data_IF_994630894123
#
_entry.id   IF_994630894123
#
_cell.length_a   1.000
_cell.length_b   1.000
_cell.length_c   1.000
_cell.angle_alpha   90.00
_cell.angle_beta   90.00
_cell.angle_gamma   90.00
#
_symmetry.space_group_name_H-M   'P 1'
#
loop_
_entity.id
_entity.type
_entity.pdbx_description
1 polymer ?
#
# COMPACT_ATOMS: atom_id res chain seq x y z
N UNK A 1 7.07 13.40 3.09
CA UNK A 1 7.56 13.10 4.69
C UNK A 1 8.18 14.14 4.76
N UNK A 2 9.06 14.56 4.28
CA UNK A 2 9.79 15.59 5.12
C UNK A 2 8.84 17.16 5.88
N UNK A 3 7.60 17.59 4.91
CA UNK A 3 6.40 18.37 5.45
C UNK A 3 5.71 17.85 6.23
N UNK A 4 4.86 17.06 5.75
CA UNK A 4 3.82 16.15 6.77
C UNK A 4 3.96 15.30 8.07
N UNK A 5 5.75 14.96 8.25
CA UNK A 5 6.11 13.75 9.30
C UNK A 5 5.30 12.87 9.37
N UNK A 6 4.68 12.43 8.60
CA UNK A 6 3.15 11.15 8.70
C UNK A 6 4.26 10.35 9.77
N UNK A 7 2.98 9.73 10.55
CA UNK A 7 3.04 8.30 10.88
C UNK A 7 3.60 7.15 9.79
N UNK A 8 4.24 6.05 9.75
CA UNK A 8 4.26 5.68 8.67
C UNK A 8 4.04 3.93 9.04
N UNK A 9 3.31 2.88 8.49
CA UNK A 9 2.98 1.89 8.75
C UNK A 9 3.49 1.03 7.51
N UNK A 10 4.05 -0.25 8.06
CA UNK A 10 4.93 -0.30 7.01
C UNK A 10 4.24 -2.24 7.11
N UNK A 11 3.70 -3.14 6.31
CA UNK A 11 2.65 -4.21 6.75
C UNK A 11 3.54 -5.77 5.98
N UNK A 12 4.62 -5.31 5.58
CA UNK A 12 5.68 -6.90 5.16
C UNK A 12 7.25 -6.10 5.62
N UNK A 13 8.03 -7.40 6.02
CA UNK A 13 9.15 -7.09 5.98
C UNK A 13 9.86 -6.81 4.66
N UNK A 14 9.51 -6.92 3.60
CA UNK A 14 9.80 -7.13 2.21
C UNK A 14 11.12 -7.64 1.57
N UNK A 15 10.90 -9.36 2.42
CA UNK A 15 11.92 -10.35 2.16
C UNK A 15 11.72 -10.92 0.53
N UNK A 16 10.82 -10.45 -0.15
CA UNK A 16 10.43 -10.89 -1.21
C UNK A 16 9.93 -12.52 -1.37
N UNK A 17 9.46 -13.28 -2.45
CA UNK A 17 9.91 -14.70 -2.65
C UNK A 17 10.99 -15.66 -2.36
N UNK A 18 11.88 -14.95 -2.21
CA UNK A 18 13.15 -15.53 -2.55
C UNK A 18 13.88 -15.53 -1.28
N UNK A 19 13.37 -14.95 0.09
CA UNK A 19 13.81 -15.53 1.04
C UNK A 19 15.10 -14.19 1.41
N UNK A 20 14.42 -13.08 0.48
CA UNK A 20 16.09 -12.29 0.68
C UNK A 20 16.00 -11.63 2.46
N UNK A 21 17.31 -11.00 2.73
CA UNK A 21 16.97 -10.44 3.94
C UNK A 21 16.05 -9.40 4.47
N UNK A 22 15.09 -9.01 5.14
CA UNK A 22 14.21 -8.22 5.79
C UNK A 22 14.96 -6.80 5.67
N UNK A 23 14.19 -5.98 4.96
CA UNK A 23 14.54 -4.53 4.91
C UNK A 23 14.14 -3.19 5.77
N UNK A 24 13.19 -3.89 6.63
CA UNK A 24 12.71 -2.85 7.90
C UNK A 24 13.88 -1.90 8.34
N UNK A 25 14.82 -2.59 8.86
CA UNK A 25 15.79 -1.69 9.41
C UNK A 25 16.40 -0.44 8.45
N UNK A 26 16.62 -0.81 7.01
CA UNK A 26 16.63 0.44 6.08
C UNK A 26 15.58 1.26 6.34
N UNK A 27 14.11 1.15 5.83
CA UNK A 27 13.21 1.51 5.98
C UNK A 27 12.99 2.27 6.68
N UNK A 28 12.88 1.88 8.21
CA UNK A 28 13.35 2.53 9.74
C UNK A 28 14.23 3.66 9.45
N UNK A 29 15.64 3.67 9.13
CA UNK A 29 16.28 4.71 9.10
C UNK A 29 15.55 5.99 7.71
N UNK A 30 15.34 5.25 6.63
CA UNK A 30 14.75 6.02 5.89
C UNK A 30 13.71 6.88 5.98
N UNK A 31 12.76 6.49 6.44
CA UNK A 31 11.33 7.05 7.66
C UNK A 31 12.32 8.05 8.53
N UNK A 32 13.03 7.80 9.45
CA UNK A 32 13.39 9.01 10.62
C UNK A 32 14.11 9.59 9.72
N UNK A 33 14.60 9.70 8.86
CA UNK A 33 15.70 10.22 8.03
C UNK A 33 14.88 11.33 7.06
N UNK A 34 13.82 11.15 6.65
CA UNK A 34 12.92 11.79 5.85
C UNK A 34 11.54 12.90 6.91
N UNK A 35 12.12 12.76 7.75
CA UNK A 35 11.74 13.60 9.05
C UNK A 35 9.90 12.80 9.04
N UNK A 36 9.68 11.42 9.23
CA UNK A 36 8.66 10.48 9.24
C UNK A 36 8.92 9.81 10.52
N UNK A 37 7.46 9.25 11.34
CA UNK A 37 7.96 8.10 12.36
C UNK A 37 7.29 7.06 12.11
N UNK A 38 7.83 5.73 12.49
CA UNK A 38 7.39 4.57 11.86
C UNK A 38 6.42 3.95 13.42
N UNK A 39 5.42 3.32 12.54
CA UNK A 39 3.82 3.67 13.71
C UNK A 39 3.82 2.35 14.27
N UNK A 40 3.19 1.39 14.85
CA UNK A 40 3.12 0.12 15.02
C UNK A 40 2.61 -1.01 14.43
N UNK A 41 2.04 -1.24 13.14
CA UNK A 41 2.82 -1.74 12.07
C UNK A 41 3.73 -1.34 11.60
N UNK A 42 5.20 -2.51 11.39
CA UNK A 42 6.29 -2.46 10.83
C UNK A 42 7.04 -3.47 11.08
N UNK A 43 6.37 -4.46 9.81
CA UNK A 43 7.01 -5.88 9.47
C UNK A 43 5.99 -6.24 10.34
N UNK A 44 4.41 -6.58 10.49
CA UNK A 44 4.00 -7.66 10.96
C UNK A 44 4.27 -9.31 10.61
N UNK A 45 4.43 -9.45 9.59
CA UNK A 45 4.60 -10.72 8.85
C UNK A 45 6.14 -10.44 7.58
N UNK A 46 6.32 -11.95 7.41
CA UNK A 46 7.51 -11.75 6.13
C UNK A 46 6.11 -11.93 5.07
N UNK A 47 7.21 -11.63 3.75
CA UNK A 47 6.09 -11.39 2.35
C UNK A 47 5.68 -12.68 1.92
N UNK A 48 6.72 -13.73 2.54
CA UNK A 48 6.07 -15.63 2.34
C UNK A 48 4.53 -15.76 3.25
N UNK A 49 4.66 -15.41 4.48
CA UNK A 49 3.71 -15.52 5.38
C UNK A 49 2.71 -14.73 5.02
N UNK A 50 2.66 -13.99 4.95
CA UNK A 50 1.28 -12.62 4.46
C UNK A 50 0.90 -13.10 2.81
N UNK A 51 1.83 -13.80 1.98
CA UNK A 51 1.11 -14.39 0.86
C UNK A 51 0.53 -15.80 1.27
N UNK A 52 1.35 -16.34 1.98
CA UNK A 52 0.19 -17.59 2.56
C UNK A 52 -0.95 -17.49 3.35
N UNK A 53 -0.96 -16.20 3.87
CA UNK A 53 -2.57 -15.53 4.64
C UNK A 53 -3.48 -14.84 3.58
N UNK A 54 -3.39 -14.83 2.64
CA UNK A 54 -4.15 -14.35 1.56
C UNK A 54 -4.72 -15.61 0.95
N UNK A 55 -3.59 -16.44 0.61
CA UNK A 55 -3.94 -17.78 -0.14
C UNK A 55 -4.78 -18.47 1.02
N UNK A 56 -4.54 -18.68 2.08
CA UNK A 56 -5.39 -19.07 3.34
C UNK A 56 -6.63 -18.28 3.24
N UNK A 57 -7.06 -17.11 3.17
CA UNK A 57 -8.14 -16.33 3.47
C UNK A 57 -7.90 -16.26 4.74
N UNK A 58 -6.93 -15.95 5.48
CA UNK A 58 -7.36 -15.61 7.07
C UNK A 58 -7.48 -14.36 7.54
N UNK A 59 -8.66 -14.44 7.73
CA UNK A 59 -9.67 -13.59 8.60
C UNK A 59 -9.23 -12.72 9.25
N UNK A 60 -8.48 -13.92 10.43
CA UNK A 60 -8.23 -13.58 11.57
C UNK A 60 -7.03 -12.73 11.19
N UNK A 61 -5.91 -13.08 10.75
CA UNK A 61 -5.29 -12.13 10.24
C UNK A 61 -5.26 -10.76 10.08
N UNK A 62 -6.36 -10.53 8.97
CA UNK A 62 -6.43 -9.15 7.96
C UNK A 62 -7.50 -8.67 9.20
N UNK A 63 -8.08 -8.75 10.13
CA UNK A 63 -9.19 -8.09 11.37
C UNK A 63 -8.21 -7.53 12.38
N UNK A 64 -7.09 -8.27 12.57
CA UNK A 64 -6.09 -7.64 13.56
C UNK A 64 -5.60 -6.81 13.08
N UNK A 65 -5.28 -6.84 11.59
CA UNK A 65 -4.09 -5.91 10.77
C UNK A 65 -5.14 -4.25 10.52
N UNK A 66 -6.62 -4.78 10.49
CA UNK A 66 -7.48 -3.45 10.27
C UNK A 66 -7.42 -2.76 11.64
N UNK A 67 -8.10 -3.68 12.79
CA UNK A 67 -8.10 -2.96 13.94
C UNK A 67 -6.58 -2.19 14.74
N UNK A 68 -5.28 -2.39 14.13
CA UNK A 68 -4.82 -2.29 14.67
C UNK A 68 -4.29 -0.54 13.75
N UNK A 69 -4.67 -0.75 12.55
CA UNK A 69 -4.90 0.77 11.53
C UNK A 69 -5.96 1.74 12.08
N UNK A 70 -7.06 1.02 12.00
CA UNK A 70 -8.29 1.73 13.19
C UNK A 70 -7.51 2.71 14.17
N UNK A 71 -7.26 1.92 14.98
CA UNK A 71 -6.48 2.29 16.03
C UNK A 71 -5.29 3.63 16.15
N UNK A 72 -4.32 2.72 15.14
CA UNK A 72 -3.41 4.04 14.67
C UNK A 72 -4.32 5.44 14.23
N UNK A 73 -5.24 5.36 13.49
CA UNK A 73 -5.77 6.58 12.81
C UNK A 73 -6.33 7.56 13.89
N UNK A 74 -7.05 6.95 14.94
CA UNK A 74 -7.99 7.41 15.70
C UNK A 74 -7.02 8.09 17.15
N UNK A 75 -6.05 7.35 17.40
CA UNK A 75 -4.98 7.34 18.43
C UNK A 75 -4.23 9.22 18.06
N UNK A 76 -3.78 9.31 16.92
CA UNK A 76 -3.38 9.77 16.17
C UNK A 76 -3.92 11.35 15.43
N UNK A 77 -5.06 11.08 15.92
CA UNK A 77 -6.27 12.12 15.41
C UNK A 77 -6.39 12.42 13.83
N UNK A 78 -5.84 11.09 13.20
CA UNK A 78 -5.82 11.55 11.65
C UNK A 78 -6.83 12.20 10.60
N UNK A 79 -6.27 12.81 10.20
CA UNK A 79 -7.24 13.53 9.04
C UNK A 79 -7.36 13.13 7.82
N UNK A 80 -6.05 12.29 7.56
CA UNK A 80 -5.78 12.16 6.29
C UNK A 80 -4.69 10.42 6.06
N UNK A 81 -5.08 9.32 5.55
CA UNK A 81 -4.49 8.27 5.37
C UNK A 81 -4.03 8.34 3.89
N UNK A 82 -2.46 8.03 3.93
CA UNK A 82 -1.95 7.30 2.21
C UNK A 82 -1.78 6.20 1.90
N UNK A 83 -2.22 5.31 1.19
CA UNK A 83 -1.92 3.79 0.79
C UNK A 83 -1.18 3.96 -0.04
N UNK A 84 -0.99 2.92 -0.75
CA UNK A 84 -0.34 2.19 -2.31
C UNK A 84 -1.63 2.23 -2.79
N UNK A 85 -1.69 3.02 -4.11
CA UNK A 85 -2.99 2.22 -4.93
C UNK A 85 -4.02 0.93 -5.61
N UNK A 86 -4.95 0.84 -6.15
CA UNK A 86 -5.11 -0.28 -6.46
C UNK A 86 -4.54 0.01 -8.36
N UNK A 87 -3.79 -0.60 -8.25
CA UNK A 87 -2.95 -0.49 -9.54
C UNK A 87 -3.20 -2.08 -10.27
N UNK A 88 -3.64 -3.16 -10.04
CA UNK A 88 -3.87 -4.71 -10.21
C UNK A 88 -2.43 -5.04 -10.58
N UNK A 89 -1.58 -4.65 -10.18
CA UNK A 89 0.29 -4.69 -10.17
C UNK A 89 0.65 -6.10 -9.25
N UNK A 90 0.27 -5.62 -7.61
CA UNK A 90 0.32 -6.37 -6.86
C UNK A 90 -0.61 -6.72 -5.73
N UNK A 91 -1.55 -7.99 -5.90
CA UNK A 91 -2.20 -8.20 -4.93
C UNK A 91 -1.93 -7.48 -3.46
N UNK A 92 -0.65 -7.37 -3.13
CA UNK A 92 -0.64 -6.66 -1.32
C UNK A 92 -0.62 -5.50 -1.51
N UNK A 93 -0.26 -4.19 -2.87
CA UNK A 93 -0.56 -3.44 -2.70
C UNK A 93 -2.59 -3.08 -2.83
N UNK A 94 -2.49 -3.66 -3.83
CA UNK A 94 -4.34 -3.95 -4.00
C UNK A 94 -5.17 -3.76 -2.39
N UNK A 95 -4.75 -4.68 -1.86
CA UNK A 95 -4.77 -5.41 -0.62
C UNK A 95 -4.56 -3.91 0.82
N UNK A 96 -3.43 -3.45 0.65
CA UNK A 96 -3.33 -2.24 1.05
C UNK A 96 -3.96 -1.23 1.29
N UNK A 97 -4.58 -0.81 -0.01
CA UNK A 97 -5.60 0.30 -0.73
C UNK A 97 -6.85 -0.12 0.56
N UNK A 98 -6.89 -1.24 -0.25
CA UNK A 98 -8.34 -1.80 0.36
C UNK A 98 -8.93 -1.49 2.01
N UNK A 99 -7.95 -1.92 3.01
CA UNK A 99 -7.78 -2.51 4.17
C UNK A 99 -7.85 -0.93 4.96
N UNK A 100 -6.81 0.19 4.20
CA UNK A 100 -6.81 1.25 4.43
C UNK A 100 -7.88 1.72 4.26
N UNK A 101 -8.70 1.85 3.43
CA UNK A 101 -10.27 2.38 3.14
C UNK A 101 -11.12 1.74 4.07
N UNK A 102 -11.24 0.55 4.14
CA UNK A 102 -11.93 0.09 5.85
C UNK A 102 -11.47 0.67 7.16
N UNK A 103 -10.16 1.38 7.47
CA UNK A 103 -9.47 1.46 8.39
C UNK A 103 -9.85 2.90 8.32
N UNK A 104 -9.94 3.73 7.77
CA UNK A 104 -10.41 5.16 7.35
C UNK A 104 -11.83 5.40 7.63
N UNK A 105 -12.83 4.63 7.10
CA UNK A 105 -13.89 4.34 7.27
C UNK A 105 -14.03 4.60 8.33
N UNK A 106 -13.99 2.96 9.39
CA UNK A 106 -13.95 2.76 10.57
C UNK A 106 -13.40 3.95 11.68
N UNK A 107 -12.33 4.17 11.49
CA UNK A 107 -12.14 5.63 12.30
C UNK A 107 -12.63 6.61 12.30
N UNK A 108 -13.16 6.81 11.04
CA UNK A 108 -13.92 8.24 10.63
C UNK A 108 -15.27 7.92 11.13
N UNK A 109 -15.98 6.77 12.10
CA UNK A 109 -17.31 7.15 12.31
C UNK A 109 -16.71 7.32 13.79
N UNK A 110 -16.00 6.65 14.40
CA UNK A 110 -15.57 6.58 15.68
C UNK A 110 -15.32 8.11 16.23
N UNK A 111 -14.23 8.99 15.37
CA UNK A 111 -14.08 10.33 15.12
C UNK A 111 -15.18 10.86 14.82
N UNK A 112 -16.15 10.65 14.03
CA UNK A 112 -17.44 11.48 13.64
C UNK A 112 -17.08 12.26 12.57
N UNK A 113 -15.86 12.10 12.11
CA UNK A 113 -15.92 12.84 11.33
C UNK A 113 -15.14 12.38 9.76
N UNK A 114 -15.03 12.61 8.52
CA UNK A 114 -14.58 11.92 7.33
C UNK A 114 -12.79 11.76 7.67
N UNK A 115 -12.11 10.43 7.47
CA UNK A 115 -10.74 10.78 7.22
C UNK A 115 -10.83 10.64 5.70
N UNK A 116 -9.91 11.07 5.00
CA UNK A 116 -9.63 11.27 3.67
C UNK A 116 -8.70 10.07 3.60
N UNK A 117 -9.33 9.53 2.28
CA UNK A 117 -8.08 8.37 1.66
C UNK A 117 -7.51 8.46 1.03
N UNK A 118 -5.80 9.14 0.42
CA UNK A 118 -5.48 9.51 -1.21
C UNK A 118 -4.51 8.22 -0.96
N UNK A 119 -3.57 8.69 -2.59
CA UNK A 119 -2.75 7.87 -3.13
C UNK A 119 -1.98 8.32 -3.73
N UNK A 120 -0.74 7.14 -4.04
CA UNK A 120 -0.17 8.04 -5.14
C UNK A 120 0.51 7.25 -5.73
N UNK A 121 1.45 7.59 -7.52
CA UNK A 121 1.66 6.34 -8.55
C UNK A 121 2.80 5.81 -7.85
N UNK A 122 2.88 4.38 -8.31
CA UNK A 122 3.65 3.67 -7.71
C UNK A 122 4.69 2.61 -9.05
N UNK A 123 3.54 2.12 -9.66
CA UNK A 123 4.03 0.95 -11.14
C UNK A 123 3.49 2.18 -12.15
N UNK A 124 2.59 3.03 -12.53
CA UNK A 124 1.84 3.46 -13.28
C UNK A 124 1.66 4.79 -13.59
N UNK A 125 2.70 5.67 -12.99
CA UNK A 125 3.01 6.92 -13.15
C UNK A 125 2.30 7.56 -14.71
N UNK A 126 1.29 8.39 -14.91
CA UNK A 126 0.11 8.65 -15.69
C UNK A 126 0.03 7.20 -16.38
N UNK A 127 -0.29 6.24 -16.12
CA UNK A 127 -0.96 5.02 -16.90
C UNK A 127 -2.24 6.09 -17.78
N UNK A 128 -2.52 5.94 -18.98
CA UNK A 128 -3.43 5.91 -19.92
C UNK A 128 -5.14 5.89 -19.22
N UNK A 129 -4.82 5.49 -17.91
CA UNK A 129 -6.03 4.66 -17.37
C UNK A 129 -6.18 6.14 -16.12
N UNK A 130 -5.40 6.73 -15.60
CA UNK A 130 -5.57 7.84 -14.32
C UNK A 130 -5.86 9.06 -15.18
N UNK A 131 -7.63 9.38 -15.17
CA UNK A 131 -7.75 10.72 -15.46
C UNK A 131 -8.02 11.29 -14.32
N UNK A 132 -7.69 10.94 -13.52
CA UNK A 132 -8.19 12.46 -12.32
C UNK A 132 -6.66 12.71 -12.26
N UNK A 133 -7.20 14.38 -12.44
CA UNK A 133 -5.72 15.48 -11.56
C UNK A 133 -5.69 14.94 -10.31
N UNK A 134 -4.19 15.40 -10.24
CA UNK A 134 -3.66 15.65 -8.75
C UNK A 134 -4.68 16.00 -8.10
N UNK A 135 -5.06 16.02 -6.58
CA UNK A 135 -5.25 16.74 -5.66
C UNK A 135 -4.40 17.43 -5.22
N UNK A 136 -2.91 17.32 -5.22
CA UNK A 136 -1.71 17.73 -4.59
C UNK A 136 -0.94 17.44 -5.48
N UNK A 137 -0.02 18.24 -5.86
CA UNK A 137 1.12 18.29 -6.87
C UNK A 137 1.96 19.08 -5.86
N UNK A 138 3.19 18.21 -6.04
CA UNK A 138 4.76 18.83 -5.38
C UNK A 138 5.58 19.14 -6.73
N UNK A 139 6.04 19.93 -6.81
CA UNK A 139 7.34 19.84 -7.55
C UNK A 139 9.00 20.45 -6.56
N UNK A 140 9.66 19.44 -6.73
CA UNK A 140 10.93 19.39 -5.55
C UNK A 140 11.81 20.86 -5.65
N UNK A 141 12.39 21.32 -5.00
CA UNK A 141 13.26 22.30 -5.50
C UNK A 141 14.54 21.96 -5.08
N UNK A 142 15.64 21.73 -6.01
CA UNK A 142 16.58 21.60 -6.55
C UNK A 142 17.12 20.41 -4.96
N UNK A 143 17.25 21.34 -4.16
CA UNK A 143 17.90 20.39 -2.36
C UNK A 143 16.85 19.43 -1.84
N UNK A 144 15.59 19.90 -1.93
CA UNK A 144 14.56 18.35 -2.00
C UNK A 144 14.74 17.01 -2.91
N UNK A 145 14.96 17.70 -4.50
CA UNK A 145 15.33 16.41 -5.07
C UNK A 145 16.66 16.07 -5.07
N UNK A 146 17.65 16.47 -4.42
CA UNK A 146 18.71 15.84 -4.01
C UNK A 146 19.09 14.79 -3.18
N UNK A 147 18.06 15.41 -1.72
CA UNK A 147 17.91 14.71 -0.63
C UNK A 147 17.22 13.31 -0.85
N UNK A 148 16.17 13.57 -1.71
CA UNK A 148 15.36 12.14 -2.07
C UNK A 148 16.24 11.48 -2.97
N UNK A 149 16.67 11.55 -4.33
CA UNK A 149 17.92 11.21 -5.43
C UNK A 149 18.42 10.05 -3.97
N UNK A 150 19.70 10.94 -2.80
CA UNK A 150 20.54 10.45 -2.27
C UNK A 150 19.98 8.86 -1.62
N UNK A 151 18.56 9.39 -0.92
CA UNK A 151 17.56 8.48 -0.53
C UNK A 151 17.06 7.13 -1.32
N UNK A 152 16.78 7.38 -2.21
CA UNK A 152 16.61 6.16 -3.37
C UNK A 152 18.06 5.42 -3.90
N UNK A 153 18.87 6.57 -4.31
CA UNK A 153 20.14 5.86 -4.47
C UNK A 153 20.60 4.87 -3.32
N UNK A 154 20.54 5.41 -2.03
CA UNK A 154 20.96 5.00 -1.03
C UNK A 154 20.18 3.20 -0.58
N UNK A 155 19.26 3.39 -0.78
CA UNK A 155 18.40 1.92 -0.98
C UNK A 155 18.30 0.53 -2.36
N UNK A 156 19.25 0.34 -1.68
CA UNK A 156 20.16 -0.51 -2.57
C UNK A 156 19.46 -1.75 -3.65
N UNK A 157 18.86 -2.31 -2.76
CA UNK A 157 17.76 -3.05 -2.63
C UNK A 157 16.42 -3.01 -3.47
N UNK A 158 16.62 -2.31 -3.71
CA UNK A 158 14.89 -1.00 -5.15
C UNK A 158 15.93 -0.93 -6.07
N UNK A 159 17.05 -0.94 -6.52
CA UNK A 159 17.33 -0.10 -7.62
C UNK A 159 17.11 -1.19 -8.60
N UNK A 160 16.58 -2.03 -8.70
CA UNK A 160 16.27 -2.54 -10.17
C UNK A 160 14.84 -2.09 -10.26
N UNK A 161 13.96 -2.00 -10.06
CA UNK A 161 12.40 -1.67 -9.41
C UNK A 161 12.45 0.17 -10.23
N UNK A 162 13.41 0.83 -9.53
CA UNK A 162 13.78 2.21 -9.58
C UNK A 162 14.44 2.43 -10.70
N UNK A 163 15.19 2.13 -11.16
CA UNK A 163 15.85 1.97 -12.29
C UNK A 163 15.06 2.04 -13.90
N UNK A 164 14.42 1.05 -13.32
CA UNK A 164 13.57 0.52 -14.47
C UNK A 164 12.43 1.57 -14.43
N UNK A 165 11.61 2.25 -14.02
CA UNK A 165 10.50 3.30 -13.83
C UNK A 165 11.48 4.58 -14.15
N UNK A 166 13.23 4.93 -13.54
CA UNK A 166 13.75 6.44 -14.02
C UNK A 166 13.62 5.68 -15.52
N UNK A 167 14.16 4.47 -16.15
CA UNK A 167 14.06 4.84 -17.79
C UNK A 167 12.62 5.08 -18.59
N UNK A 168 11.91 4.76 -18.03
CA UNK A 168 10.46 5.23 -18.33
C UNK A 168 10.27 6.78 -17.97
N UNK A 169 10.67 6.85 -16.91
CA UNK A 169 10.68 8.84 -16.66
C UNK A 169 11.60 9.46 -15.91
N UNK A 170 12.56 9.63 -16.58
CA UNK A 170 13.81 10.61 -15.72
C UNK A 170 13.50 11.28 -15.01
N UNK A 171 12.10 12.30 -15.16
CA UNK A 171 11.95 12.99 -13.77
C UNK A 171 10.85 12.75 -12.44
N UNK A 172 11.09 10.96 -12.21
CA UNK A 172 10.16 10.63 -11.70
C UNK A 172 10.42 11.23 -10.31
N UNK A 173 11.79 11.75 -9.98
CA UNK A 173 11.90 11.98 -8.38
C UNK A 173 11.68 13.42 -8.32
N UNK A 174 11.43 14.66 -9.73
CA UNK A 174 11.42 15.83 -9.45
C UNK A 174 9.75 16.03 -8.50
N UNK A 175 9.10 15.10 -8.97
CA UNK A 175 7.58 15.25 -8.63
C UNK A 175 6.80 14.62 -7.69
N UNK A 176 6.13 15.01 -6.54
CA UNK A 176 5.14 14.19 -5.64
C UNK A 176 4.13 14.33 -5.98
N UNK A 177 3.01 13.43 -6.32
CA UNK A 177 1.46 13.85 -6.48
C UNK A 177 0.46 12.87 -5.51
N UNK A 178 -0.37 13.25 -5.03
CA UNK A 178 -1.29 12.88 -4.33
C UNK A 178 -2.57 12.84 -4.79
N UNK A 179 -3.49 12.16 -5.12
CA UNK A 179 -4.76 11.78 -5.85
C UNK A 179 -5.71 11.00 -5.10
N UNK A 180 -7.12 11.76 -4.59
CA UNK A 180 -8.37 11.64 -3.86
C UNK A 180 -8.76 9.90 -4.55
N UNK A 181 -8.92 9.42 -3.53
CA UNK A 181 -9.51 8.21 -4.05
C UNK A 181 -10.86 8.14 -3.23
N UNK A 182 -11.66 7.25 -4.24
CA UNK A 182 -13.49 7.56 -4.17
C UNK A 182 -13.37 6.69 -2.80
N UNK A 183 -14.22 7.18 -1.86
CA UNK A 183 -14.67 6.95 -0.66
C UNK A 183 -15.81 5.64 -0.77
N UNK A 184 -15.99 5.31 0.62
CA UNK A 184 -16.78 4.33 0.54
C UNK A 184 -16.95 2.90 -0.52
N UNK A 185 -17.84 1.72 -0.44
CA UNK A 185 -17.68 0.40 -1.38
C UNK A 185 -17.28 0.86 -2.62
N UNK A 186 -17.63 2.00 -3.37
CA UNK A 186 -16.82 2.10 -4.58
C UNK A 186 -15.43 1.77 -5.25
N UNK A 187 -14.85 2.30 -3.80
CA UNK A 187 -13.36 1.82 -3.83
C UNK A 187 -12.77 0.73 -3.80
N UNK A 188 -13.83 -0.55 -2.96
CA UNK A 188 -13.75 -2.11 -3.16
C UNK A 188 -14.07 -2.56 -4.06
N UNK A 189 -15.03 -2.50 -5.31
CA UNK A 189 -15.14 -2.87 -6.60
C UNK A 189 -14.20 -4.15 -7.08
N UNK A 190 -14.85 -5.56 -7.28
CA UNK A 190 -13.58 -6.14 -8.12
C UNK A 190 -12.99 -5.65 -9.53
N UNK A 191 -12.47 -5.91 -9.64
CA UNK A 191 -11.52 -5.57 -11.09
C UNK A 191 -12.53 -6.04 -12.27
N UNK A 192 -12.36 -5.28 -13.43
CA UNK A 192 -13.74 -5.78 -14.24
C UNK A 192 -13.12 -6.52 -15.36
N UNK A 193 -11.62 -6.97 -15.06
CA UNK A 193 -10.93 -7.57 -16.13
C UNK A 193 -9.63 -8.36 -15.07
N UNK A 194 -9.09 -9.32 -15.60
CA UNK A 194 -8.31 -10.22 -14.91
C UNK A 194 -7.01 -9.07 -14.55
N UNK A 195 -6.65 -8.95 -12.92
CA UNK A 195 -5.42 -8.31 -12.87
C UNK A 195 -3.97 -8.39 -13.69
N UNK A 196 -3.48 -7.60 -13.39
CA UNK A 196 -1.93 -7.73 -13.97
C UNK A 196 -1.18 -8.80 -13.29
N UNK A 197 -1.03 -8.87 -11.84
CA UNK A 197 -0.70 -9.81 -10.91
C UNK A 197 -1.03 -11.58 -11.03
N UNK A 198 -2.06 -11.32 -11.91
CA UNK A 198 -2.44 -12.89 -11.98
C UNK A 198 -2.26 -12.88 -13.14
N UNK A 199 -2.23 -12.40 -14.24
CA UNK A 199 -1.70 -12.48 -15.88
C UNK A 199 -0.23 -12.52 -15.62
N UNK A 200 0.82 -11.78 -14.73
CA UNK A 200 1.75 -11.99 -14.85
C UNK A 200 2.98 -12.95 -14.14
N UNK A 201 2.06 -13.47 -12.94
CA UNK A 201 2.49 -14.59 -12.03
C UNK A 201 1.70 -15.95 -12.53
N UNK A 202 0.78 -16.34 -13.39
CA UNK A 202 0.65 -17.94 -14.32
C UNK A 202 2.38 -17.90 -14.99
N UNK A 203 3.12 -17.70 -15.37
CA UNK A 203 3.80 -18.33 -16.17
C UNK A 203 5.02 -18.90 -14.99
N UNK A 204 5.22 -17.84 -13.81
CA UNK A 204 5.88 -18.26 -12.51
C UNK A 204 5.33 -19.54 -11.94
N UNK A 205 3.95 -19.68 -11.54
CA UNK A 205 3.68 -20.62 -11.04
C UNK A 205 3.49 -22.24 -11.74
N UNK A 206 3.93 -22.00 -13.44
CA UNK A 206 4.39 -22.83 -14.49
C UNK A 206 5.79 -23.03 -14.45
N UNK A 207 6.57 -22.13 -13.85
CA UNK A 207 7.80 -22.58 -13.82
C UNK A 207 8.27 -22.83 -12.05
N UNK A 208 7.51 -22.89 -11.14
CA UNK A 208 7.74 -23.79 -10.03
C UNK A 208 8.16 -22.29 -8.63
N UNK A 209 8.40 -20.87 -9.35
CA UNK A 209 8.76 -19.85 -8.36
C UNK A 209 7.23 -19.55 -7.06
N UNK A 210 6.17 -19.83 -7.92
CA UNK A 210 5.15 -19.60 -6.75
C UNK A 210 4.08 -21.09 -6.84
N UNK A 211 3.75 -21.66 -5.46
CA UNK A 211 3.32 -22.80 -5.43
C UNK A 211 1.86 -22.98 -6.33
N UNK A 212 1.10 -21.75 -5.90
CA UNK A 212 -0.19 -21.52 -6.12
C UNK A 212 -0.38 -19.48 -6.48
N UNK A 213 -0.98 -19.64 -7.67
CA UNK A 213 -1.67 -18.47 -8.34
C UNK A 213 -2.46 -17.39 -7.18
N UNK A 214 -2.39 -16.32 -6.66
CA UNK A 214 -3.33 -15.83 -5.94
C UNK A 214 -4.07 -14.68 -7.00
N UNK A 215 -5.47 -15.25 -6.84
CA UNK A 215 -6.56 -14.92 -7.47
C UNK A 215 -7.47 -14.05 -6.90
N UNK A 216 -8.54 -12.42 -7.48
CA UNK A 216 -9.06 -11.83 -7.13
C UNK A 216 -9.99 -12.64 -6.65
N UNK A 217 -10.74 -13.70 -7.36
CA UNK A 217 -11.58 -14.32 -7.58
C UNK A 217 -11.60 -15.34 -6.29
N UNK A 218 -10.89 -15.85 -6.28
CA UNK A 218 -10.74 -17.07 -5.19
C UNK A 218 -10.40 -16.64 -3.76
N UNK A 219 -9.50 -15.63 -3.80
CA UNK A 219 -8.61 -15.06 -2.41
C UNK A 219 -9.21 -13.68 -2.32
N UNK A 220 -8.73 -12.13 -2.97
CA UNK A 220 -9.21 -11.09 -2.69
C UNK A 220 -10.21 -10.91 -2.26
N UNK A 221 -11.71 -11.24 -3.47
CA UNK A 221 -12.52 -10.82 -3.42
C UNK A 221 -13.67 -11.62 -1.77
N UNK A 222 -13.30 -12.97 -1.99
CA UNK A 222 -13.76 -13.57 -0.66
C UNK A 222 -13.07 -12.81 0.75
N UNK A 223 -11.89 -12.38 0.96
CA UNK A 223 -11.14 -12.11 1.92
C UNK A 223 -11.74 -10.55 1.74
N UNK A 224 -11.93 -9.93 1.03
CA UNK A 224 -12.60 -8.18 1.30
C UNK A 224 -13.25 -8.51 1.68
N UNK A 225 -14.62 -9.44 1.51
CA UNK A 225 -16.19 -8.84 1.22
C UNK A 225 -15.75 -9.54 3.02
N UNK A 226 -14.91 -10.85 3.97
CA UNK A 226 -15.57 -10.91 4.89
C UNK A 226 -14.71 -9.96 5.60
N UNK A 227 -13.43 -8.90 5.67
CA UNK A 227 -13.41 -7.69 6.29
C UNK A 227 -14.72 -6.61 5.96
N UNK A 228 -15.50 -6.48 5.12
CA UNK A 228 -16.64 -5.50 4.83
C UNK A 228 -17.55 -6.03 6.04
N UNK A 229 -18.12 -7.20 6.40
CA UNK A 229 -18.91 -7.70 6.90
C UNK A 229 -18.57 -7.83 7.94
N UNK A 230 -17.42 -7.93 8.87
CA UNK A 230 -16.55 -7.56 10.53
C UNK A 230 -16.84 -6.11 10.66
N UNK A 231 -16.86 -5.27 9.72
CA UNK A 231 -16.70 -3.97 9.56
C UNK A 231 -17.72 -3.77 10.48
N UNK A 232 -19.00 -4.09 9.74
CA UNK A 232 -20.12 -4.26 9.68
C UNK A 232 -21.14 -4.31 10.93
N UNK A 233 -20.54 -5.28 11.22
CA UNK A 233 -21.24 -5.76 12.89
C UNK A 233 -20.47 -4.92 13.80
N UNK A 234 -19.39 -4.25 14.27
CA UNK A 234 -18.74 -3.73 15.08
C UNK A 234 -19.89 -2.34 15.17
N UNK A 235 -20.42 -1.78 14.59
CA UNK A 235 -21.21 -0.30 14.57
C UNK A 235 -22.40 -0.80 15.06
N UNK A 236 -22.81 -1.68 15.89
CA UNK A 236 -23.76 -2.32 16.57
C UNK A 236 -24.02 -2.47 17.32
N UNK A 237 -23.01 -2.22 18.62
CA UNK A 237 -22.76 -2.02 19.80
C UNK A 237 -22.50 -0.94 20.09
#
# INVERSE_FOLDING_TARGET
MEREKPLVLIWTDGSGSRAAPPRLEASRRLIKAAGATPGPLFGLAGDREFYSAILAQDLGFFTRLLDVMTSALVDNLAEQIVSDPIEEYSPVHDLCSMISTLAAQRAGRILKREIRHLDFDIEFRGSRTRVQQPLEAIVLSPAQLERKASAVAGATELSFEVNRLLQIDPGLLDREALYDRPSGLEALKAPSVTPQYEIAAAPLVASGVFKTLITYRDHIGPLVSGLVAYQSRDVRA
#
